data_IF_134335299199
#
_entry.id   IF_134335299199
#
_cell.length_a   1.000
_cell.length_b   1.000
_cell.length_c   1.000
_cell.angle_alpha   90.00
_cell.angle_beta   90.00
_cell.angle_gamma   90.00
#
_symmetry.space_group_name_H-M   'P 1'
#
loop_
_entity.id
_entity.type
_entity.pdbx_description
1 polymer ?
#
# COMPACT_ATOMS: atom_id res chain seq x y z
N UNK A 1 16.54 -16.55 15.95
CA UNK A 1 15.96 -15.43 15.77
C UNK A 1 14.77 -15.59 15.72
N UNK A 2 13.27 -14.62 15.75
CA UNK A 2 12.36 -15.26 15.17
C UNK A 2 11.81 -14.60 14.35
N UNK A 3 10.78 -15.35 13.52
CA UNK A 3 10.59 -14.65 12.28
C UNK A 3 10.44 -13.44 12.09
N UNK A 4 9.40 -13.31 13.11
CA UNK A 4 9.05 -11.59 13.02
C UNK A 4 10.20 -10.49 13.20
N UNK A 5 11.25 -10.76 14.10
CA UNK A 5 12.54 -9.78 14.23
C UNK A 5 13.27 -10.28 12.56
N UNK A 6 13.67 -11.43 12.02
CA UNK A 6 14.41 -11.36 11.53
C UNK A 6 13.70 -10.75 9.72
N UNK A 7 12.11 -10.64 9.38
CA UNK A 7 11.69 -10.39 8.52
C UNK A 7 11.80 -8.63 8.98
N UNK A 8 11.87 -8.01 9.94
CA UNK A 8 11.74 -7.00 10.26
C UNK A 8 13.40 -5.89 9.97
N UNK A 9 14.06 -6.93 10.44
CA UNK A 9 15.64 -6.24 10.05
C UNK A 9 16.03 -6.30 8.41
N UNK A 10 15.68 -8.05 8.42
CA UNK A 10 15.68 -8.42 6.67
C UNK A 10 15.20 -7.16 5.45
N UNK A 11 13.87 -6.15 5.89
CA UNK A 11 13.38 -5.36 5.45
C UNK A 11 13.50 -3.99 5.65
N UNK A 12 14.56 -3.59 6.90
CA UNK A 12 15.20 -2.14 7.07
C UNK A 12 15.81 -1.39 5.64
N UNK A 13 16.48 -2.01 5.20
CA UNK A 13 16.77 -1.19 3.90
C UNK A 13 15.99 -0.73 2.86
N UNK A 14 14.91 -1.55 2.59
CA UNK A 14 13.79 -1.72 1.85
C UNK A 14 12.53 -0.76 2.44
N UNK A 15 12.45 -0.51 3.81
CA UNK A 15 12.05 0.54 4.28
C UNK A 15 12.47 1.89 4.52
N UNK A 16 13.11 2.09 4.46
CA UNK A 16 14.31 3.86 4.69
C UNK A 16 14.36 3.85 3.53
N UNK A 17 14.42 3.10 2.28
CA UNK A 17 14.49 3.16 0.79
C UNK A 17 12.74 3.85 0.10
N UNK A 18 11.87 3.71 0.80
CA UNK A 18 11.01 3.57 0.47
C UNK A 18 10.09 4.83 0.95
N UNK A 19 10.98 5.03 2.81
CA UNK A 19 10.20 6.50 2.91
C UNK A 19 11.45 7.23 2.19
N UNK A 20 12.48 7.19 1.61
CA UNK A 20 13.66 8.12 1.23
C UNK A 20 13.05 8.51 -0.50
N UNK A 21 11.78 8.10 -1.17
CA UNK A 21 11.16 8.69 -1.87
C UNK A 21 11.17 9.59 -2.16
N UNK A 22 11.03 10.73 -3.22
CA UNK A 22 10.63 11.86 -3.36
C UNK A 22 9.19 12.21 -3.30
N UNK A 23 8.13 11.76 -3.72
CA UNK A 23 6.94 11.52 -3.46
C UNK A 23 6.51 11.34 -1.62
N UNK A 24 6.97 10.50 -0.85
CA UNK A 24 7.06 9.58 0.43
C UNK A 24 7.57 11.17 0.84
N UNK A 25 8.38 11.90 0.48
CA UNK A 25 9.37 13.27 1.41
C UNK A 25 8.46 14.24 1.04
N UNK A 26 7.87 14.69 0.46
CA UNK A 26 6.96 15.17 -0.42
C UNK A 26 5.68 15.34 0.21
N UNK A 27 4.90 14.27 0.31
CA UNK A 27 3.70 13.87 1.28
C UNK A 27 4.07 13.89 2.65
N UNK A 28 5.29 13.83 3.46
CA UNK A 28 5.56 14.10 4.70
C UNK A 28 5.64 15.50 5.07
N UNK A 29 6.16 16.59 3.97
CA UNK A 29 6.32 17.73 4.30
C UNK A 29 4.59 18.61 3.85
N UNK A 30 3.50 17.54 4.07
CA UNK A 30 1.87 18.18 3.38
C UNK A 30 2.56 19.07 2.26
N UNK A 31 3.01 18.69 1.41
CA UNK A 31 3.55 18.75 -0.23
C UNK A 31 3.03 17.77 -1.40
N UNK A 32 1.53 18.08 -1.37
CA UNK A 32 0.59 16.42 -1.80
C UNK A 32 -0.27 17.13 -3.09
N UNK A 33 -0.45 17.10 -4.28
CA UNK A 33 -1.76 17.83 -4.85
C UNK A 33 -2.79 16.24 -4.42
N UNK A 34 -4.01 17.13 -4.91
CA UNK A 34 -5.33 16.30 -4.55
C UNK A 34 -5.43 15.28 -5.67
N UNK A 35 -4.66 15.03 -7.03
CA UNK A 35 -4.98 14.21 -8.11
C UNK A 35 -3.77 13.73 -7.97
N UNK A 36 -2.55 13.66 -7.44
CA UNK A 36 -1.53 12.99 -7.11
C UNK A 36 -1.81 11.53 -5.64
N UNK A 37 -2.78 12.11 -5.22
CA UNK A 37 -3.32 11.24 -3.87
C UNK A 37 -4.30 10.68 -3.75
N UNK A 38 -5.49 10.99 -5.11
CA UNK A 38 -6.38 10.12 -5.47
C UNK A 38 -5.92 8.96 -6.73
N UNK A 39 -4.91 9.67 -7.13
CA UNK A 39 -3.98 8.56 -7.85
C UNK A 39 -3.60 7.30 -6.79
N UNK A 40 -2.90 7.35 -6.46
CA UNK A 40 -2.17 6.71 -5.14
C UNK A 40 -3.59 5.83 -4.56
N UNK A 41 -4.37 6.38 -3.71
CA UNK A 41 -6.08 5.60 -3.31
C UNK A 41 -6.81 4.72 -4.26
N UNK A 42 -6.30 4.73 -5.88
CA UNK A 42 -6.47 4.05 -6.66
C UNK A 42 -6.03 2.91 -7.42
N UNK A 43 -4.53 3.03 -7.04
CA UNK A 43 -3.72 2.49 -6.63
C UNK A 43 -3.40 1.13 -5.82
N UNK A 44 -3.49 1.96 -4.87
CA UNK A 44 -3.98 1.72 -3.48
C UNK A 44 -4.99 -0.09 -3.55
N UNK A 45 -6.16 0.58 -4.14
CA UNK A 45 -7.61 0.00 -4.26
C UNK A 45 -7.32 -1.53 -4.96
N UNK A 46 -6.57 -1.42 -6.41
CA UNK A 46 -6.49 -2.55 -7.21
C UNK A 46 -4.98 -3.12 -6.00
N UNK A 47 -4.12 -3.44 -5.68
CA UNK A 47 -3.62 -4.01 -4.90
C UNK A 47 -3.76 -4.34 -3.65
N UNK A 48 -4.77 -3.85 -2.93
CA UNK A 48 -5.57 -4.71 -1.31
C UNK A 48 -6.54 -5.46 -2.15
N UNK A 49 -7.43 -5.42 -3.33
CA UNK A 49 -8.04 -6.38 -3.81
C UNK A 49 -7.47 -7.32 -4.50
N UNK A 50 -6.55 -7.50 -4.89
CA UNK A 50 -5.50 -8.62 -5.28
C UNK A 50 -4.99 -9.43 -3.95
N UNK A 51 -4.98 -8.63 -2.66
CA UNK A 51 -4.40 -9.33 -1.41
C UNK A 51 -5.63 -10.10 -1.12
N UNK A 52 -6.92 -9.24 -0.94
CA UNK A 52 -7.78 -9.68 -0.13
C UNK A 52 -8.44 -10.92 -0.76
N UNK A 53 -8.54 -10.96 -2.07
CA UNK A 53 -8.98 -12.18 -2.41
C UNK A 53 -7.95 -13.16 -2.85
N UNK A 54 -6.46 -12.98 -2.27
CA UNK A 54 -5.90 -13.98 -2.37
C UNK A 54 -6.16 -14.72 -1.17
N UNK A 55 -5.79 -13.86 -0.12
CA UNK A 55 -5.95 -14.60 1.30
C UNK A 55 -7.59 -15.10 1.25
N UNK A 56 -8.53 -14.74 1.18
CA UNK A 56 -9.88 -15.66 1.45
C UNK A 56 -9.77 -17.00 0.16
N UNK A 57 -9.15 -16.64 -0.79
CA UNK A 57 -8.70 -18.45 -1.20
C UNK A 57 -8.00 -19.16 -0.65
N UNK A 58 -6.81 -18.61 0.51
CA UNK A 58 -6.28 -19.48 0.96
C UNK A 58 -5.86 -19.42 2.90
N UNK A 59 -7.76 -19.16 2.70
CA UNK A 59 -8.43 -18.69 4.26
C UNK A 59 -8.31 -20.34 5.42
N UNK A 60 -8.29 -21.27 4.55
CA UNK A 60 -8.32 -22.45 5.31
C UNK A 60 -6.58 -23.42 4.77
N UNK A 61 -5.92 -22.31 4.61
CA UNK A 61 -4.32 -23.03 4.32
C UNK A 61 -3.96 -22.85 5.52
N UNK A 62 -3.49 -24.04 5.91
CA UNK A 62 -2.44 -24.11 7.10
C UNK A 62 -1.48 -23.27 7.18
N UNK A 63 -0.64 -22.50 6.40
CA UNK A 63 -0.03 -21.32 6.93
C UNK A 63 -0.64 -19.84 7.00
N UNK A 64 -1.17 -19.57 5.51
CA UNK A 64 -2.05 -18.39 5.32
C UNK A 64 -2.86 -18.20 5.70
N UNK A 65 -3.68 -19.16 6.19
CA UNK A 65 -4.84 -18.78 7.04
C UNK A 65 -4.87 -18.19 8.17
N UNK A 66 -3.25 -18.44 8.91
CA UNK A 66 -3.50 -18.20 10.34
C UNK A 66 -3.51 -16.11 9.88
N UNK A 67 -2.97 -16.23 8.44
CA UNK A 67 -2.86 -14.80 8.03
C UNK A 67 -4.39 -13.92 7.24
N UNK A 68 -5.38 -14.71 7.95
CA UNK A 68 -6.62 -14.40 7.24
C UNK A 68 -7.45 -13.76 8.33
N UNK A 69 -6.79 -12.29 8.19
CA UNK A 69 -7.14 -11.31 9.25
C UNK A 69 -8.29 -10.40 8.74
N UNK A 70 -9.71 -10.56 8.49
CA UNK A 70 -11.02 -9.29 8.20
C UNK A 70 -10.86 -8.00 8.55
N UNK A 71 -10.15 -8.12 10.10
CA UNK A 71 -10.46 -6.20 10.57
C UNK A 71 -9.01 -6.29 10.18
N UNK A 72 -7.99 -6.09 9.36
CA UNK A 72 -7.11 -5.72 8.71
C UNK A 72 -7.43 -5.05 6.48
N UNK A 73 -8.27 -6.06 6.60
CA UNK A 73 -9.31 -5.30 5.02
C UNK A 73 -9.51 -3.77 5.03
N UNK A 74 -9.04 -3.42 3.51
CA UNK A 74 -9.01 -2.45 3.25
C UNK A 74 -9.33 -1.82 1.97
N UNK A 75 -10.31 -2.61 1.11
CA UNK A 75 -11.01 -2.19 -0.34
C UNK A 75 -12.51 -2.04 0.59
N UNK A 76 -13.08 -1.67 1.35
CA UNK A 76 -14.17 -1.80 1.95
C UNK A 76 -13.73 0.43 1.98
N UNK A 77 -12.57 0.12 3.01
CA UNK A 77 -12.17 1.84 2.92
C UNK A 77 -12.03 2.59 1.95
N UNK A 78 -11.35 1.71 0.91
CA UNK A 78 -10.90 2.63 -0.11
C UNK A 78 -11.85 2.93 -1.26
N UNK A 79 -13.40 1.61 -1.13
CA UNK A 79 -14.14 2.40 -2.30
C UNK A 79 -14.71 3.58 -1.64
N UNK A 80 -14.90 3.51 -0.19
CA UNK A 80 -15.57 4.67 0.08
C UNK A 80 -14.72 5.93 0.24
N UNK A 81 -13.22 6.01 -0.36
CA UNK A 81 -12.61 6.98 -0.22
C UNK A 81 -12.53 7.73 -2.37
N UNK A 82 -12.83 6.38 -2.35
CA UNK A 82 -12.86 6.57 -4.49
C UNK A 82 -14.29 7.26 -4.54
N UNK A 83 -15.09 6.74 -3.38
CA UNK A 83 -15.97 7.02 -4.06
C UNK A 83 -15.88 8.88 -3.73
N UNK A 84 -15.75 9.03 -2.49
CA UNK A 84 -16.05 10.76 -2.49
C UNK A 84 -14.92 11.32 -3.49
N UNK A 85 -13.68 10.80 -3.79
CA UNK A 85 -12.63 11.80 -4.88
C UNK A 85 -13.26 11.08 -6.55
N UNK A 86 -14.27 10.39 -6.79
CA UNK A 86 -14.37 10.23 -8.15
C UNK A 86 -15.78 10.26 -8.63
N UNK A 87 -16.53 9.91 -7.21
CA UNK A 87 -18.40 10.33 -7.34
C UNK A 87 -18.52 8.71 -7.37
N UNK A 88 -20.25 8.61 -8.08
CA UNK A 88 -21.07 6.87 -7.93
C UNK A 88 -20.39 6.18 -8.75
N UNK A 89 -19.46 6.97 -9.85
CA UNK A 89 -19.71 5.76 -10.92
C UNK A 89 -18.18 5.78 -11.10
N UNK A 90 -17.24 5.40 -10.13
CA UNK A 90 -15.57 5.78 -9.77
C UNK A 90 -15.22 4.71 -10.41
N UNK A 91 -15.73 3.19 -10.22
CA UNK A 91 -15.24 2.36 -10.94
C UNK A 91 -15.23 2.08 -12.20
N UNK A 92 -15.68 3.20 -13.18
CA UNK A 92 -15.17 3.41 -14.24
C UNK A 92 -14.61 4.38 -14.75
N UNK A 93 -14.13 5.00 -13.86
CA UNK A 93 -13.13 6.10 -13.89
C UNK A 93 -11.32 5.85 -13.54
N UNK A 94 -11.72 4.54 -12.70
CA UNK A 94 -10.19 4.16 -12.55
C UNK A 94 -9.52 2.80 -13.05
N UNK A 95 -8.46 3.30 -13.44
CA UNK A 95 -7.69 1.51 -13.64
C UNK A 95 -6.12 1.85 -12.74
N UNK A 96 -5.35 0.37 -13.01
CA UNK A 96 -4.45 0.44 -12.36
C UNK A 96 -3.50 1.18 -12.92
N UNK A 97 -2.38 1.81 -12.76
CA UNK A 97 -1.00 2.49 -13.06
C UNK A 97 -0.19 1.25 -13.49
N UNK A 98 0.83 1.16 -14.85
CA UNK A 98 1.36 0.79 -15.01
C UNK A 98 2.30 -0.63 -14.22
N UNK A 99 3.04 0.66 -13.01
CA UNK A 99 3.47 0.06 -11.33
C UNK A 99 2.39 -0.65 -10.84
N UNK A 100 1.04 -0.20 -10.60
CA UNK A 100 0.36 -0.72 -10.30
C UNK A 100 -0.24 -2.25 -10.39
N UNK A 101 -0.51 -2.13 -12.16
CA UNK A 101 -0.21 -3.61 -12.42
C UNK A 101 0.65 -4.89 -12.57
N UNK A 102 1.66 -3.93 -12.00
CA UNK A 102 3.08 -5.11 -12.22
C UNK A 102 3.09 -5.16 -10.77
N UNK A 103 2.51 -4.79 -9.73
CA UNK A 103 2.11 -5.18 -8.34
C UNK A 103 0.93 -6.05 -8.16
N UNK A 104 0.37 -6.03 -8.44
CA UNK A 104 -1.00 -6.83 -8.63
C UNK A 104 -0.59 -8.45 -9.60
N UNK A 105 0.04 -7.90 -10.69
CA UNK A 105 0.44 -9.59 -11.50
C UNK A 105 1.28 -10.14 -11.03
N UNK A 106 2.18 -9.55 -9.83
CA UNK A 106 3.33 -10.50 -8.74
C UNK A 106 2.28 -11.21 -7.57
N UNK A 107 1.36 -10.26 -6.89
CA UNK A 107 0.61 -10.63 -5.98
C UNK A 107 -0.29 -12.39 -6.38
N UNK A 108 -0.92 -12.47 -7.75
CA UNK A 108 -1.66 -13.24 -8.80
C UNK A 108 -0.54 -14.20 -8.70
N UNK A 109 0.78 -14.07 -9.30
CA UNK A 109 1.99 -14.91 -9.69
C UNK A 109 2.46 -15.46 -8.60
N UNK A 110 2.60 -14.87 -7.60
CA UNK A 110 3.35 -15.95 -6.15
C UNK A 110 2.07 -16.88 -5.54
N UNK A 111 1.00 -15.78 -5.69
CA UNK A 111 -0.69 -17.07 -4.92
C UNK A 111 -0.55 -18.59 -5.81
N UNK A 112 0.28 -18.37 -7.47
CA UNK A 112 0.04 -19.35 -7.76
C UNK A 112 1.03 -20.59 -8.05
N UNK A 113 2.48 -19.60 -7.40
CA UNK A 113 3.58 -20.38 -8.05
C UNK A 113 4.05 -21.18 -6.32
N UNK A 114 4.08 -20.09 -5.65
CA UNK A 114 4.81 -20.28 -4.23
C UNK A 114 4.16 -19.04 -3.10
N UNK A 115 2.71 -19.92 -2.36
CA UNK A 115 1.71 -18.94 -1.91
C UNK A 115 2.06 -18.43 -0.62
N UNK A 116 3.04 -19.37 0.22
CA UNK A 116 3.68 -18.26 1.35
C UNK A 116 4.73 -16.80 1.19
N UNK A 117 4.79 -16.62 -0.29
CA UNK A 117 5.60 -15.47 -0.41
C UNK A 117 4.42 -14.17 -0.54
N UNK A 118 2.53 -14.11 -0.26
CA UNK A 118 1.93 -13.46 -0.08
C UNK A 118 2.64 -13.14 1.49
N UNK A 119 3.05 -13.98 2.43
CA UNK A 119 3.01 -12.93 3.61
C UNK A 119 4.18 -11.48 3.58
N UNK A 120 5.17 -12.09 2.79
CA UNK A 120 6.17 -11.19 2.73
C UNK A 120 5.26 -9.67 2.10
N UNK A 121 4.43 -9.30 0.82
CA UNK A 121 3.30 -8.56 0.46
C UNK A 121 2.50 -8.28 1.71
N UNK A 122 2.22 -8.87 2.44
CA UNK A 122 0.74 -8.52 3.29
C UNK A 122 1.48 -7.94 4.68
N UNK A 123 3.03 -8.51 5.23
CA UNK A 123 3.27 -8.05 6.31
C UNK A 123 3.79 -6.54 5.39
N UNK A 124 4.48 -6.14 4.45
CA UNK A 124 4.81 -4.91 3.97
C UNK A 124 4.08 -3.80 3.84
N UNK A 125 2.63 -4.08 3.58
CA UNK A 125 1.24 -3.82 3.40
C UNK A 125 0.77 -3.31 4.75
N UNK A 126 0.63 -4.25 5.30
CA UNK A 126 -0.72 -4.08 6.49
C UNK A 126 0.06 -3.28 8.12
N UNK A 127 1.45 -3.81 8.02
CA UNK A 127 2.04 -3.14 9.21
C UNK A 127 2.51 -1.92 8.94
N UNK A 128 3.29 -1.75 7.87
CA UNK A 128 3.01 -0.13 7.45
C UNK A 128 1.91 0.61 7.23
N UNK A 129 0.56 0.18 6.96
CA UNK A 129 -0.36 1.00 7.27
C UNK A 129 -0.79 1.31 8.68
N UNK A 130 -0.41 -0.11 9.77
CA UNK A 130 -0.77 0.29 11.04
C UNK A 130 0.19 1.48 11.43
N UNK A 131 1.07 1.21 11.05
CA UNK A 131 2.55 1.91 11.91
C UNK A 131 2.60 3.04 11.41
N UNK A 132 2.39 3.95 9.97
CA UNK A 132 2.75 5.14 9.31
C UNK A 132 1.12 5.77 9.53
N UNK A 133 0.35 4.84 9.21
CA UNK A 133 -1.31 5.15 8.55
C UNK A 133 -1.85 6.41 9.45
N UNK A 134 -1.88 6.84 10.41
CA UNK A 134 -2.27 7.62 11.35
C UNK A 134 -1.70 9.41 10.97
N UNK A 135 -0.16 9.23 11.34
CA UNK A 135 0.92 10.25 10.16
C UNK A 135 0.25 10.45 8.95
N UNK A 136 0.57 9.74 8.62
CA UNK A 136 0.34 9.92 6.93
C UNK A 136 -1.58 10.47 6.83
N UNK A 137 -2.04 9.90 7.63
CA UNK A 137 -3.76 10.35 7.65
C UNK A 137 -3.95 12.19 8.09
N UNK A 138 -3.37 12.38 9.47
CA UNK A 138 -3.17 13.86 9.47
C UNK A 138 -2.23 14.47 8.68
N UNK A 139 -1.17 13.91 8.39
CA UNK A 139 -0.41 15.09 6.93
C UNK A 139 -1.61 15.42 5.91
N UNK A 140 -2.05 14.45 5.32
CA UNK A 140 -3.22 14.20 4.42
C UNK A 140 -4.39 14.82 4.66
N UNK A 141 -4.74 15.15 5.38
CA UNK A 141 -6.18 15.53 5.94
C UNK A 141 -5.82 17.69 6.01
N UNK A 142 -4.92 17.22 6.58
CA UNK A 142 -3.95 18.67 6.28
C UNK A 142 -3.85 19.63 5.10
N UNK A 143 -3.26 19.01 4.35
CA UNK A 143 -2.26 19.27 3.28
C UNK A 143 -3.56 19.18 1.92
N UNK A 144 -4.43 18.68 1.83
CA UNK A 144 -5.61 18.18 0.99
C UNK A 144 -6.91 19.55 1.32
N UNK A 145 -6.58 19.51 2.59
CA UNK A 145 -7.92 20.72 3.23
C UNK A 145 -9.50 19.50 3.58
N UNK A 146 -8.73 18.24 3.71
CA UNK A 146 -10.37 17.37 4.07
C UNK A 146 -10.56 17.35 5.63
N UNK A 147 -12.36 17.11 5.52
CA UNK A 147 -12.77 17.12 6.78
C UNK A 147 -13.20 15.68 7.37
N UNK A 148 -11.95 14.98 7.07
CA UNK A 148 -12.77 13.47 7.57
C UNK A 148 -12.51 12.69 6.36
N UNK A 149 -13.39 13.18 5.23
CA UNK A 149 -13.72 12.55 4.14
C UNK A 149 -12.66 11.95 3.28
N UNK A 150 -12.51 10.86 2.59
CA UNK A 150 -11.24 10.81 1.59
C UNK A 150 -10.15 9.87 2.06
N UNK A 151 -10.41 9.75 3.54
CA UNK A 151 -9.09 9.06 4.21
C UNK A 151 -9.25 7.77 5.16
N UNK A 152 -10.65 6.85 4.78
CA UNK A 152 -11.09 5.48 5.26
C UNK A 152 -10.09 4.68 5.23
N UNK A 153 -8.93 4.84 4.18
CA UNK A 153 -8.00 4.04 4.09
C UNK A 153 -6.88 4.23 5.41
N UNK A 154 -6.92 4.97 6.07
CA UNK A 154 -6.23 4.63 7.59
C UNK A 154 -7.13 4.64 8.30
N UNK A 155 -8.20 4.15 8.48
CA UNK A 155 -9.14 3.93 9.72
C UNK A 155 -9.29 2.50 9.96
N UNK A 156 -8.76 1.82 11.12
CA UNK A 156 -8.88 0.41 11.07
C UNK A 156 -10.10 0.36 12.56
N UNK A 157 -11.47 0.44 11.83
CA UNK A 157 -12.28 0.55 12.81
C UNK A 157 -12.77 -0.61 13.69
N UNK A 158 -11.84 -1.81 13.32
CA UNK A 158 -11.40 -3.15 14.25
C UNK A 158 -10.84 -3.43 15.18
N UNK A 159 -9.65 -2.38 14.95
CA UNK A 159 -8.64 -2.09 15.67
C UNK A 159 -8.49 -1.32 16.64
N UNK A 160 -9.15 -1.33 18.29
CA UNK A 160 -8.78 -0.75 19.47
C UNK A 160 -7.27 -0.33 19.44
N UNK A 161 -6.77 -1.08 19.44
CA UNK A 161 -5.20 -0.41 19.28
C UNK A 161 -4.14 -1.13 18.61
N UNK A 162 -3.46 -0.66 18.01
CA UNK A 162 -2.90 -0.77 16.96
C UNK A 162 -1.29 -1.12 17.27
N UNK A 163 -0.87 -0.94 18.60
CA UNK A 163 0.36 -1.46 19.21
C UNK A 163 0.72 -2.63 19.94
N UNK A 164 -0.65 -3.16 20.33
CA UNK A 164 -1.18 -4.21 20.63
C UNK A 164 -1.53 -5.40 19.05
N UNK A 165 -2.42 -4.83 18.73
CA UNK A 165 -2.34 -5.94 17.53
C UNK A 165 -1.26 -5.92 16.89
N UNK A 166 -0.06 -4.97 16.28
CA UNK A 166 1.03 -5.49 15.96
C UNK A 166 1.83 -6.39 16.41
N UNK A 167 1.81 -6.42 17.67
CA UNK A 167 2.18 -7.49 19.13
C UNK A 167 1.40 -8.88 18.45
N UNK A 168 0.39 -8.88 18.57
CA UNK A 168 -0.62 -10.04 18.20
C UNK A 168 0.01 -10.85 16.82
N UNK A 169 0.01 -9.63 15.42
CA UNK A 169 0.30 -9.87 14.08
C UNK A 169 1.92 -10.10 14.56
N UNK A 170 2.93 -10.19 15.23
CA UNK A 170 4.35 -10.96 15.22
C UNK A 170 4.48 -11.74 15.56
N UNK A 171 3.33 -12.40 16.91
CA UNK A 171 3.02 -13.71 17.38
C UNK A 171 2.93 -14.59 16.39
N UNK A 172 2.15 -14.47 15.54
CA UNK A 172 1.39 -14.93 14.75
C UNK A 172 2.57 -15.68 13.74
N UNK A 173 2.96 -14.53 13.01
CA UNK A 173 4.57 -14.86 11.99
C UNK A 173 5.37 -15.90 13.13
N UNK A 174 5.96 -15.57 13.93
CA UNK A 174 6.17 -16.55 14.97
C UNK A 174 6.29 -17.95 15.58
N UNK A 175 4.69 -18.15 14.91
CA UNK A 175 3.88 -19.40 15.05
C UNK A 175 3.99 -20.36 13.67
N UNK A 176 4.23 -19.03 12.47
CA UNK A 176 3.89 -20.16 10.73
C UNK A 176 5.27 -21.40 11.45
N UNK A 177 4.33 -22.75 10.39
CA UNK A 177 4.92 -23.78 10.28
C UNK A 177 6.14 -23.22 8.88
N UNK A 178 7.03 -22.39 9.02
CA UNK A 178 8.23 -22.83 7.94
C UNK A 178 9.37 -22.67 8.28
N UNK A 179 9.96 -23.27 7.32
CA UNK A 179 11.23 -24.01 6.97
C UNK A 179 12.42 -22.30 6.81
N UNK A 180 13.15 -22.43 7.55
CA UNK A 180 14.31 -21.12 6.78
C UNK A 180 14.68 -21.25 5.66
N UNK A 181 14.32 -21.72 4.99
CA UNK A 181 14.12 -21.52 3.53
C UNK A 181 13.50 -20.62 3.35
N UNK A 182 11.82 -20.97 3.28
CA UNK A 182 10.92 -20.42 3.57
C UNK A 182 10.66 -19.17 3.73
N UNK A 183 11.54 -19.05 5.20
CA UNK A 183 11.56 -17.72 5.70
C UNK A 183 12.52 -16.71 4.70
N UNK A 184 13.43 -17.00 4.14
CA UNK A 184 14.41 -15.90 3.61
C UNK A 184 13.81 -15.94 2.33
N UNK A 185 12.88 -16.66 1.86
CA UNK A 185 12.49 -15.99 0.57
C UNK A 185 10.94 -15.36 0.74
N UNK A 186 10.45 -15.43 1.83
CA UNK A 186 9.71 -14.71 2.10
C UNK A 186 10.53 -13.45 2.47
N UNK A 187 11.70 -12.94 3.03
CA UNK A 187 12.00 -11.63 3.65
C UNK A 187 12.50 -10.94 1.65
N UNK A 188 12.48 -12.15 1.46
CA UNK A 188 13.52 -11.47 -0.32
C UNK A 188 11.95 -10.48 -0.90
N UNK A 189 11.06 -11.61 -0.92
CA UNK A 189 9.74 -10.89 -1.32
C UNK A 189 9.39 -9.95 -0.74
N UNK A 190 9.07 -9.77 0.60
CA UNK A 190 9.06 -8.21 1.46
C UNK A 190 9.91 -7.23 0.85
N UNK A 191 11.24 -7.43 0.94
CA UNK A 191 12.08 -6.58 0.03
C UNK A 191 11.59 -6.02 -1.36
N UNK A 192 11.00 -7.17 -2.37
CA UNK A 192 10.21 -6.77 -3.76
C UNK A 192 8.98 -5.89 -3.29
N UNK A 193 8.30 -6.54 -2.51
CA UNK A 193 7.08 -5.28 -2.40
C UNK A 193 6.99 -4.40 -2.15
N UNK A 194 8.30 -3.94 -1.50
CA UNK A 194 9.01 -2.28 -1.26
C UNK A 194 9.20 -1.68 -2.50
N UNK A 195 9.63 -2.87 -3.22
CA UNK A 195 9.95 -2.24 -4.21
C UNK A 195 9.05 -2.09 -5.44
N UNK A 196 8.51 -2.98 -5.59
CA UNK A 196 6.97 -2.52 -6.35
C UNK A 196 6.17 -1.64 -5.50
N UNK A 197 6.37 -1.56 -4.25
CA UNK A 197 5.60 0.14 -3.90
C UNK A 197 6.39 1.35 -4.39
N UNK A 198 7.64 1.27 -4.18
CA UNK A 198 8.57 2.39 -4.52
C UNK A 198 7.84 3.00 -6.22
N UNK A 199 8.25 1.79 -6.62
CA UNK A 199 7.72 2.38 -8.35
C UNK A 199 6.10 2.68 -8.37
N UNK A 200 5.34 2.51 -7.80
CA UNK A 200 3.92 3.26 -7.97
C UNK A 200 4.32 4.72 -7.53
N UNK A 201 4.77 4.91 -6.37
CA UNK A 201 5.67 6.40 -5.62
C UNK A 201 6.31 6.97 -7.36
N UNK A 202 7.27 6.76 -7.87
CA UNK A 202 8.05 7.08 -8.92
C UNK A 202 7.32 7.35 -10.05
N UNK A 203 6.20 7.02 -10.17
CA UNK A 203 5.20 6.66 -11.35
C UNK A 203 4.25 8.01 -10.73
N UNK A 204 3.93 8.17 -9.89
CA UNK A 204 2.72 9.45 -9.12
C UNK A 204 3.62 10.73 -9.46
N UNK A 205 4.94 10.60 -9.26
CA UNK A 205 6.22 11.37 -9.17
C UNK A 205 6.58 12.47 -10.84
N UNK A 206 6.36 11.38 -12.05
CA UNK A 206 6.66 11.82 -13.30
C UNK A 206 5.28 12.08 -13.56
N UNK A 207 4.08 11.59 -13.46
CA UNK A 207 3.32 11.87 -13.96
C UNK A 207 2.71 13.65 -13.34
N UNK A 208 3.32 14.21 -12.12
CA UNK A 208 2.97 15.35 -11.53
C UNK A 208 4.12 16.20 -12.08
N UNK A 209 5.51 15.77 -12.29
CA UNK A 209 6.28 16.38 -13.62
C UNK A 209 5.68 16.74 -15.19
N UNK A 210 5.05 15.80 -15.41
CA UNK A 210 4.33 16.05 -16.88
C UNK A 210 3.25 16.75 -16.30
N UNK A 211 2.36 16.65 -15.79
CA UNK A 211 1.40 17.48 -15.28
C UNK A 211 1.67 19.29 -15.20
N UNK A 212 2.86 19.53 -14.07
CA UNK A 212 3.26 20.72 -14.39
C UNK A 212 3.63 21.19 -15.55
N UNK A 213 5.23 20.86 -16.21
CA UNK A 213 5.31 21.22 -17.81
C UNK A 213 4.39 21.00 -18.82
N UNK A 214 2.98 20.34 -19.17
CA UNK A 214 1.93 20.69 -19.79
C UNK A 214 1.07 22.07 -19.00
N UNK A 215 0.83 22.33 -18.17
CA UNK A 215 0.58 23.37 -17.82
C UNK A 215 1.37 24.99 -17.84
N UNK A 216 2.42 24.38 -17.87
CA UNK A 216 3.76 25.85 -18.19
C UNK A 216 3.69 26.31 -19.62
N UNK A 217 3.70 25.00 -20.72
CA UNK A 217 3.36 25.04 -22.16
C UNK A 217 1.99 25.71 -22.70
N UNK A 218 0.89 25.27 -21.37
CA UNK A 218 -0.20 26.06 -21.75
C UNK A 218 0.04 27.34 -21.20
N UNK A 219 0.24 28.15 -20.15
CA UNK A 219 0.47 29.35 -19.93
C UNK A 219 1.14 30.27 -21.08
N UNK A 220 2.52 29.22 -21.55
CA UNK A 220 3.32 30.27 -22.60
C UNK A 220 2.77 30.32 -23.96
N UNK A 221 1.50 29.35 -24.26
CA UNK A 221 1.40 29.61 -25.99
C UNK A 221 0.28 30.44 -25.37
N UNK A 222 -0.44 30.55 -24.24
CA UNK A 222 -2.08 31.42 -24.35
C UNK A 222 -1.42 32.72 -24.20
N UNK A 223 -0.04 33.22 -23.95
CA UNK A 223 0.49 34.47 -23.74
C UNK A 223 1.12 34.91 -25.37
N UNK A 224 1.38 34.10 -26.29
CA UNK A 224 1.40 34.28 -27.93
C UNK A 224 0.20 34.48 -28.51
N UNK A 225 -0.95 33.86 -28.28
CA UNK A 225 -1.87 34.66 -28.79
C UNK A 225 -2.63 35.88 -28.54
#
# INVERSE_FOLDING_TARGET
MTFSKEIKEGTKKSHSAAENTAFVKSFLRGVISKESYRTLVSDLYFVYVALEEEFRIFKNDPILGALYLPELERVTALERDLRYYFGPIWRSLIKPSEACQRYVDRIHEVAKTEPELLIGHHYTRYLGDLSGGQILKGIAEKALNLNGEGLYFYEFDKIDNAKIYKEKYRSILDTLPLTDSQQNAIITEANYAFRLNMYMFEQLEGNSLVSFFKILMGVIRGKLT
#
